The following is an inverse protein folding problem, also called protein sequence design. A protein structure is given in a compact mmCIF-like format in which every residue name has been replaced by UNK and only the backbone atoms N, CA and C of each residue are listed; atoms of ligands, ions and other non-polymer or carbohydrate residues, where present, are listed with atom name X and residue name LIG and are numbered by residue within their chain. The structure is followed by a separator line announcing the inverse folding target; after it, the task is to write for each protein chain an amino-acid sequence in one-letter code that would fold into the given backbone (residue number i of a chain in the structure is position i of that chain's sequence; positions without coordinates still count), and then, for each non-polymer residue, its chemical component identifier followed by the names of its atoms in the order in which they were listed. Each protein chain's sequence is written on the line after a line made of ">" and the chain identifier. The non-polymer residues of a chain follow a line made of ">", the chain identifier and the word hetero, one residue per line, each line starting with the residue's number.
data_IF_186797337004
#
_entry.id   IF_186797337004
#
_cell.length_a   1.000
_cell.length_b   1.000
_cell.length_c   1.000
_cell.angle_alpha   90.00
_cell.angle_beta   90.00
_cell.angle_gamma   90.00
#
_symmetry.space_group_name_H-M   'P 1'
#
loop_
_entity.id
_entity.type
_entity.pdbx_description
1 polymer ?
#
# COMPACT_ATOMS: atom_id res chain seq x y z
N UNK A 1 -1.75 45.34 58.42
CA UNK A 1 -0.74 44.83 57.62
C UNK A 1 -1.33 43.61 57.40
N UNK A 2 -2.48 44.00 56.44
CA UNK A 2 -3.05 42.87 55.70
C UNK A 2 -3.41 42.93 54.28
N UNK A 3 -2.65 43.86 53.58
CA UNK A 3 -1.97 44.24 52.03
C UNK A 3 -1.07 43.65 51.20
N UNK A 4 -0.24 42.70 52.08
CA UNK A 4 0.84 42.45 51.41
C UNK A 4 0.62 40.82 50.81
N UNK A 5 0.14 40.11 52.09
CA UNK A 5 -0.63 38.76 51.39
C UNK A 5 -1.49 38.16 50.11
N UNK A 6 -1.96 39.29 49.61
CA UNK A 6 -3.04 39.22 48.74
C UNK A 6 -2.17 39.39 47.24
N UNK A 7 -0.75 39.67 47.48
CA UNK A 7 0.11 39.45 45.82
C UNK A 7 0.36 38.39 45.50
N UNK A 8 1.04 37.91 46.73
CA UNK A 8 1.82 36.69 46.58
C UNK A 8 0.78 35.19 46.03
N UNK A 9 -0.32 35.08 46.67
CA UNK A 9 -1.18 34.41 45.67
C UNK A 9 -1.53 34.75 44.70
N UNK A 10 -1.69 35.76 43.75
CA UNK A 10 -1.64 36.14 42.23
C UNK A 10 -0.54 35.32 41.75
N UNK A 11 0.72 35.67 41.62
CA UNK A 11 1.90 34.84 41.10
C UNK A 11 2.27 33.20 41.25
N UNK A 12 1.81 33.03 42.20
CA UNK A 12 1.41 31.04 42.41
C UNK A 12 0.52 30.50 41.46
N UNK A 13 -0.40 31.46 40.65
CA UNK A 13 -1.37 30.88 39.80
C UNK A 13 -0.68 31.02 38.62
N UNK A 14 0.05 31.86 38.26
CA UNK A 14 1.10 32.18 36.86
C UNK A 14 1.72 30.82 36.87
N UNK A 15 2.34 30.17 37.65
CA UNK A 15 3.75 29.17 37.29
C UNK A 15 2.79 27.78 37.28
N UNK A 16 1.84 27.95 37.98
CA UNK A 16 1.22 26.44 37.60
C UNK A 16 -0.08 26.27 36.31
N UNK A 17 -0.30 27.54 35.84
CA UNK A 17 -0.32 27.38 34.30
C UNK A 17 0.60 26.87 33.24
N UNK A 18 1.66 26.77 33.75
CA UNK A 18 2.91 27.38 32.96
C UNK A 18 3.39 25.61 32.87
N UNK A 19 3.37 24.94 33.81
CA UNK A 19 3.69 23.27 33.95
C UNK A 19 2.70 22.69 33.63
N UNK A 20 1.38 22.42 33.40
CA UNK A 20 0.17 21.83 32.86
C UNK A 20 0.59 21.87 31.14
N UNK A 21 0.59 22.98 30.64
CA UNK A 21 0.53 22.95 29.36
C UNK A 21 2.07 22.35 28.39
N UNK A 22 3.33 22.36 29.19
CA UNK A 22 4.69 21.38 29.03
C UNK A 22 4.23 20.10 29.01
N UNK A 23 3.52 19.36 29.62
CA UNK A 23 3.32 17.81 29.62
C UNK A 23 2.37 17.42 28.60
N UNK A 24 1.45 18.14 28.00
CA UNK A 24 0.43 17.90 26.80
C UNK A 24 1.31 18.05 25.60
N UNK A 25 2.13 18.73 25.43
CA UNK A 25 2.89 18.78 24.51
C UNK A 25 4.09 17.97 24.01
N UNK A 26 4.18 17.17 25.18
CA UNK A 26 5.28 15.71 24.93
C UNK A 26 4.42 14.26 24.68
N UNK A 27 2.75 14.66 24.34
CA UNK A 27 1.90 13.67 23.54
C UNK A 27 1.11 14.08 22.62
N UNK A 28 2.22 15.35 21.50
CA UNK A 28 1.88 15.38 20.23
C UNK A 28 1.29 13.99 20.20
N UNK A 29 0.43 12.35 19.85
CA UNK A 29 0.93 11.57 19.58
C UNK A 29 1.45 11.99 18.06
N UNK A 30 2.97 11.40 17.85
CA UNK A 30 3.89 11.28 16.58
C UNK A 30 2.65 11.15 15.91
N UNK A 31 2.31 12.04 15.02
CA UNK A 31 1.36 11.93 14.15
C UNK A 31 0.66 10.79 13.62
N UNK A 32 -0.12 10.25 13.82
CA UNK A 32 -0.80 8.48 13.26
C UNK A 32 -1.35 9.10 12.14
N UNK A 33 -1.15 10.66 11.58
CA UNK A 33 -1.88 10.31 10.28
C UNK A 33 -0.75 10.37 8.89
N UNK A 34 0.22 9.84 9.47
CA UNK A 34 0.99 8.70 8.32
C UNK A 34 1.12 7.64 8.42
N UNK A 35 -0.26 7.43 7.43
CA UNK A 35 -0.69 5.73 7.14
C UNK A 35 -1.00 4.70 8.25
N UNK A 36 -1.76 4.46 8.46
CA UNK A 36 -2.18 3.26 9.02
C UNK A 36 -2.30 2.66 7.57
N UNK A 37 -1.65 1.94 6.69
CA UNK A 37 -1.95 0.93 6.04
C UNK A 37 -2.71 0.00 6.65
N UNK A 38 -3.93 0.89 6.80
CA UNK A 38 -5.61 0.12 7.20
C UNK A 38 -5.36 -0.40 5.45
N UNK A 39 -4.90 -1.82 5.23
CA UNK A 39 -5.15 -2.97 4.36
C UNK A 39 -6.18 -2.33 3.73
N UNK A 40 -5.70 -2.29 2.67
CA UNK A 40 -6.71 -2.01 1.44
C UNK A 40 -6.53 -3.02 0.36
N UNK A 41 -6.48 -4.03 0.96
CA UNK A 41 -6.99 -5.06 0.42
C UNK A 41 -8.32 -5.31 0.20
N UNK A 42 -8.41 -5.05 -1.26
CA UNK A 42 -10.01 -5.21 -1.87
C UNK A 42 -10.48 -6.34 -1.45
N UNK A 43 -11.79 -6.83 -0.64
CA UNK A 43 -12.41 -7.73 -0.08
C UNK A 43 -12.39 -8.66 -0.95
N UNK A 44 -12.62 -8.94 -2.11
CA UNK A 44 -12.14 -10.06 -3.24
C UNK A 44 -10.94 -10.12 -3.81
N UNK A 45 -10.15 -11.15 -3.92
CA UNK A 45 -9.59 -11.68 -4.41
C UNK A 45 -9.93 -11.57 -6.67
N UNK A 46 -9.63 -10.25 -6.73
CA UNK A 46 -9.88 -10.37 -8.41
C UNK A 46 -8.52 -11.76 -9.16
N UNK A 47 -9.34 -12.33 -9.83
CA UNK A 47 -8.10 -13.52 -9.90
C UNK A 47 -8.27 -13.37 -11.85
N UNK A 48 -9.20 -12.63 -12.38
CA UNK A 48 -9.37 -12.45 -13.71
C UNK A 48 -8.19 -11.48 -14.13
N UNK A 49 -7.26 -11.30 -14.94
CA UNK A 49 -6.51 -11.01 -15.67
C UNK A 49 -7.17 -9.73 -16.25
N UNK A 50 -8.36 -10.03 -17.10
CA UNK A 50 -9.09 -9.01 -17.73
C UNK A 50 -9.83 -7.84 -16.61
N UNK A 51 -10.26 -8.64 -15.66
CA UNK A 51 -11.15 -7.21 -14.60
C UNK A 51 -9.79 -6.82 -14.14
N UNK A 52 -8.59 -7.42 -13.73
CA UNK A 52 -7.47 -7.02 -12.81
C UNK A 52 -7.46 -5.47 -13.81
N UNK A 53 -7.04 -5.43 -15.21
CA UNK A 53 -6.86 -4.43 -16.29
C UNK A 53 -8.17 -3.71 -16.51
N UNK A 54 -8.62 -3.75 -16.40
CA UNK A 54 -10.35 -2.60 -16.13
C UNK A 54 -10.08 -1.66 -15.26
N UNK A 55 -10.11 -2.79 -13.60
CA UNK A 55 -9.47 -2.17 -12.53
C UNK A 55 -8.63 -1.27 -12.60
N UNK A 56 -6.99 -1.15 -12.79
CA UNK A 56 -6.22 -0.16 -13.18
C UNK A 56 -6.23 0.80 -14.07
N UNK A 57 -7.13 0.42 -15.21
CA UNK A 57 -7.23 1.86 -15.94
C UNK A 57 -8.22 2.71 -15.56
N UNK A 58 -9.45 2.02 -14.38
CA UNK A 58 -10.13 2.68 -14.11
C UNK A 58 -9.46 3.83 -12.41
N UNK A 59 -8.70 3.04 -11.68
CA UNK A 59 -7.96 3.48 -10.75
C UNK A 59 -6.78 4.62 -11.38
N UNK A 60 -5.92 4.67 -12.40
CA UNK A 60 -5.21 5.37 -13.30
C UNK A 60 -6.21 6.39 -13.47
N UNK A 61 -7.28 6.53 -14.23
CA UNK A 61 -8.12 7.32 -14.49
C UNK A 61 -8.82 8.35 -13.26
N UNK A 62 -8.46 7.90 -12.41
CA UNK A 62 -8.82 8.67 -10.98
C UNK A 62 -8.03 9.42 -10.09
N UNK A 63 -6.52 8.87 -10.42
CA UNK A 63 -5.04 9.57 -10.37
C UNK A 63 -4.91 10.27 -10.69
N UNK A 64 -5.52 10.94 -12.01
CA UNK A 64 -4.95 11.51 -13.23
C UNK A 64 -6.31 13.00 -12.58
N UNK A 65 -7.32 12.20 -12.90
CA UNK A 65 -8.11 13.37 -12.51
C UNK A 65 -8.26 14.20 -11.03
N UNK A 66 -7.67 13.35 -9.72
CA UNK A 66 -7.45 14.15 -8.81
C UNK A 66 -6.02 14.76 -8.90
N UNK A 67 -4.84 14.48 -9.24
CA UNK A 67 -3.55 14.91 -9.79
C UNK A 67 -4.19 16.60 -10.59
N UNK A 68 -4.97 16.37 -11.53
CA UNK A 68 -5.43 17.66 -12.26
C UNK A 68 -6.09 18.38 -11.40
N UNK A 69 -6.95 17.69 -10.27
CA UNK A 69 -7.59 19.06 -9.50
C UNK A 69 -6.56 19.89 -8.29
N UNK A 70 -5.63 19.08 -7.63
CA UNK A 70 -4.50 19.29 -6.69
C UNK A 70 -3.91 20.44 -7.71
N UNK A 71 -3.46 19.94 -9.00
CA UNK A 71 -2.36 21.14 -9.58
C UNK A 71 -3.54 22.16 -9.69
N UNK A 72 -4.45 22.40 -9.89
CA UNK A 72 -5.82 23.68 -9.69
C UNK A 72 -5.63 24.57 -8.25
N UNK A 73 -5.55 23.58 -7.31
CA UNK A 73 -5.14 24.11 -6.36
C UNK A 73 -4.21 24.59 -5.98
N UNK A 74 -3.32 24.34 -6.61
CA UNK A 74 -1.68 24.71 -6.13
C UNK A 74 -1.51 26.06 -6.91
N UNK A 75 -1.94 26.28 -8.22
CA UNK A 75 -2.45 27.42 -9.15
C UNK A 75 -3.06 28.63 -8.35
N UNK A 76 -4.08 27.70 -7.49
CA UNK A 76 -4.88 29.17 -6.91
C UNK A 76 -4.34 29.61 -6.12
N UNK A 77 -3.62 28.81 -5.01
CA UNK A 77 -2.76 29.05 -4.06
C UNK A 77 -1.56 30.03 -4.11
N UNK A 78 -0.76 29.81 -5.41
CA UNK A 78 0.01 30.83 -5.56
C UNK A 78 -0.38 32.12 -6.17
N UNK A 79 -1.44 32.22 -6.62
CA UNK A 79 -1.99 33.60 -6.99
C UNK A 79 -2.45 34.30 -5.71
N UNK A 80 -3.31 33.82 -4.84
CA UNK A 80 -3.67 34.15 -3.33
C UNK A 80 -2.39 34.62 -2.74
N UNK A 81 -1.27 33.84 -2.42
CA UNK A 81 0.25 33.94 -1.57
C UNK A 81 0.81 35.32 -2.20
N UNK A 82 0.45 35.54 -3.68
CA UNK A 82 1.17 37.06 -4.29
C UNK A 82 -0.04 37.95 -4.18
N UNK A 83 -1.08 38.29 -4.03
CA UNK A 83 -2.08 38.82 -2.98
C UNK A 83 -2.17 39.51 -1.67
N UNK A 84 -1.18 38.55 -0.89
CA UNK A 84 -0.94 38.59 0.62
C UNK A 84 -2.40 37.99 1.44
N UNK A 85 -3.17 37.35 0.43
CA UNK A 85 -4.41 36.60 1.40
C UNK A 85 -4.11 35.11 2.19
N UNK A 86 -3.45 35.53 3.77
CA UNK A 86 -3.27 34.48 4.11
C UNK A 86 -3.79 33.57 4.37
N UNK A 87 -5.51 34.17 4.66
CA UNK A 87 -6.47 33.02 5.03
C UNK A 87 -7.25 31.87 3.78
N UNK A 88 -7.30 32.22 2.68
CA UNK A 88 -6.96 31.61 1.28
C UNK A 88 -5.88 30.72 0.73
N UNK A 89 -4.82 31.71 1.34
CA UNK A 89 -3.47 30.16 1.19
C UNK A 89 -3.87 29.23 1.71
N UNK A 90 -3.85 28.86 3.43
CA UNK A 90 -4.23 28.06 4.51
C UNK A 90 -5.62 27.62 3.98
N UNK A 91 -6.54 27.46 3.27
CA UNK A 91 -7.71 27.05 2.57
C UNK A 91 -7.17 26.16 1.72
N UNK A 92 -6.45 26.68 0.97
CA UNK A 92 -6.04 25.87 -0.40
C UNK A 92 -4.84 24.90 -0.24
N UNK A 93 -4.31 25.44 1.05
CA UNK A 93 -3.35 23.99 1.42
C UNK A 93 -3.89 22.91 1.82
N UNK A 94 -4.79 23.42 2.49
CA UNK A 94 -5.67 22.30 3.32
C UNK A 94 -6.55 21.03 2.06
N UNK A 95 -6.84 21.55 0.86
CA UNK A 95 -7.73 21.35 0.11
C UNK A 95 -6.37 20.60 -0.54
N UNK A 96 -5.33 21.07 -0.96
CA UNK A 96 -3.97 20.10 -1.57
C UNK A 96 -3.64 18.97 -0.94
N UNK A 97 -3.62 18.95 0.64
CA UNK A 97 -3.34 18.16 1.51
C UNK A 97 -4.02 16.96 1.30
N UNK A 98 -5.63 17.24 1.20
CA UNK A 98 -6.90 16.32 1.27
C UNK A 98 -6.79 15.72 -0.09
N UNK A 99 -6.40 16.05 -1.37
CA UNK A 99 -6.09 15.73 -2.91
C UNK A 99 -4.78 14.69 -2.73
N UNK A 100 -4.10 15.22 -1.97
CA UNK A 100 -2.48 14.06 -1.95
C UNK A 100 -2.93 13.20 -1.41
N UNK A 101 -3.78 13.52 -0.12
CA UNK A 101 -4.25 11.71 0.61
C UNK A 101 -4.76 10.71 -0.18
N UNK A 102 -5.77 11.01 -1.29
CA UNK A 102 -6.42 10.53 -1.92
C UNK A 102 -5.49 9.77 -3.31
N UNK A 103 -4.59 10.87 -3.56
CA UNK A 103 -3.84 10.16 -4.86
C UNK A 103 -3.32 9.05 -4.20
N UNK A 104 -2.26 8.92 -3.26
CA UNK A 104 -1.51 8.34 -2.38
C UNK A 104 -2.73 7.30 -2.31
N UNK A 105 -4.00 6.98 -1.86
CA UNK A 105 -4.48 5.65 -1.76
C UNK A 105 -5.05 5.26 -2.71
N UNK A 106 -4.85 5.75 -4.23
CA UNK A 106 -5.19 5.32 -5.19
C UNK A 106 -3.99 4.81 -5.85
N UNK A 107 -2.44 5.25 -5.79
CA UNK A 107 -1.21 4.54 -5.83
C UNK A 107 -1.11 4.17 -5.41
N UNK A 108 -1.31 3.28 -4.30
CA UNK A 108 -1.34 2.47 -3.21
C UNK A 108 -2.48 1.20 -3.78
N UNK A 109 -3.65 1.45 -4.04
CA UNK A 109 -4.60 0.40 -5.12
C UNK A 109 -3.85 0.30 -6.21
N UNK A 110 -3.44 0.94 -7.22
CA UNK A 110 -2.29 0.52 -8.59
C UNK A 110 -1.42 -0.55 -8.02
N UNK A 111 -0.45 -0.35 -7.28
CA UNK A 111 0.85 -0.94 -7.12
C UNK A 111 0.37 -2.55 -6.60
N UNK A 112 -1.33 -2.43 -5.69
CA UNK A 112 -1.69 -3.99 -5.60
C UNK A 112 -2.55 -4.19 -6.58
N UNK A 113 -2.74 -3.98 -7.89
CA UNK A 113 -3.75 -4.51 -8.68
C UNK A 113 -2.52 -5.28 -9.73
N UNK A 114 -1.50 -4.11 -10.06
CA UNK A 114 0.07 -4.77 -10.63
C UNK A 114 0.70 -5.33 -10.16
N UNK A 115 0.80 -6.00 -8.71
CA UNK A 115 1.33 -7.26 -8.40
C UNK A 115 0.29 -8.07 -8.47
N UNK A 116 -0.42 -8.05 -8.33
CA UNK A 116 -1.48 -9.51 -9.02
C UNK A 116 -1.35 -9.87 -9.79
N UNK A 117 -1.23 -8.95 -11.01
CA UNK A 117 -1.72 -9.54 -11.83
C UNK A 117 -0.03 -9.75 -12.52
N UNK A 118 0.76 -9.54 -12.11
CA UNK A 118 2.30 -10.14 -12.09
C UNK A 118 2.10 -11.84 -11.29
N UNK A 119 1.54 -11.87 -10.19
CA UNK A 119 1.48 -12.60 -9.88
C UNK A 119 0.89 -13.76 -10.42
N UNK A 120 -0.37 -13.82 -11.04
CA UNK A 120 -0.99 -14.37 -11.81
C UNK A 120 -0.54 -15.20 -13.40
N UNK A 121 0.48 -13.74 -14.05
CA UNK A 121 1.22 -14.37 -15.18
C UNK A 121 2.07 -14.99 -14.84
N UNK A 122 2.89 -14.82 -13.34
CA UNK A 122 4.14 -15.90 -12.91
C UNK A 122 3.64 -17.00 -12.78
N UNK A 123 2.32 -17.56 -12.21
CA UNK A 123 1.62 -18.37 -11.46
C UNK A 123 0.96 -19.69 -13.02
N UNK A 124 1.20 -18.79 -13.90
CA UNK A 124 0.62 -19.43 -15.31
C UNK A 124 1.56 -19.79 -16.16
N UNK A 125 3.11 -19.38 -16.03
CA UNK A 125 4.28 -19.38 -16.43
C UNK A 125 4.69 -20.53 -15.65
N UNK A 126 4.50 -20.93 -14.21
CA UNK A 126 5.08 -22.42 -13.72
C UNK A 126 3.72 -23.24 -13.67
N UNK A 127 2.97 -23.29 -13.94
CA UNK A 127 1.74 -23.95 -14.71
C UNK A 127 1.88 -24.20 -16.15
N UNK A 128 2.49 -23.61 -16.87
CA UNK A 128 3.07 -24.36 -18.06
C UNK A 128 4.52 -25.05 -18.28
N UNK A 129 5.43 -24.58 -17.75
CA UNK A 129 6.42 -25.48 -17.36
C UNK A 129 6.29 -26.74 -16.37
N UNK A 130 5.37 -26.80 -15.28
CA UNK A 130 5.17 -28.07 -15.07
C UNK A 130 4.26 -29.03 -16.38
N UNK A 131 3.61 -28.37 -16.97
CA UNK A 131 2.61 -29.33 -17.87
C UNK A 131 4.04 -29.81 -19.18
N UNK A 132 4.72 -28.91 -19.25
CA UNK A 132 6.14 -29.72 -20.24
C UNK A 132 7.03 -31.08 -19.63
N UNK A 133 7.11 -30.89 -18.01
CA UNK A 133 7.90 -31.62 -17.14
C UNK A 133 7.25 -32.92 -17.08
N UNK A 134 5.84 -32.93 -17.30
CA UNK A 134 5.35 -34.08 -16.95
C UNK A 134 5.34 -35.33 -17.77
N UNK A 135 5.13 -34.75 -19.37
CA UNK A 135 5.62 -36.21 -20.06
C UNK A 135 6.91 -36.54 -19.80
N UNK A 136 7.95 -35.78 -19.74
CA UNK A 136 9.50 -35.96 -19.79
C UNK A 136 9.74 -37.00 -18.27
N UNK A 137 8.79 -36.80 -16.99
CA UNK A 137 9.12 -37.47 -16.26
C UNK A 137 8.40 -39.06 -16.34
N UNK A 138 7.35 -39.05 -16.73
CA UNK A 138 6.32 -40.26 -17.23
C UNK A 138 7.38 -41.61 -18.67
N UNK A 139 8.12 -40.63 -19.62
CA UNK A 139 8.61 -40.97 -20.51
C UNK A 139 9.93 -41.96 -19.83
N UNK A 140 10.39 -41.21 -18.84
CA UNK A 140 10.99 -41.75 -17.62
C UNK A 140 11.33 -42.94 -17.07
N UNK A 141 9.87 -42.93 -16.57
CA UNK A 141 9.44 -44.21 -15.53
C UNK A 141 9.04 -44.80 -16.26
N UNK A 142 8.55 -45.13 -17.71
CA UNK A 142 8.15 -46.26 -18.31
C UNK A 142 9.11 -47.05 -18.66
N UNK A 143 10.45 -46.51 -19.14
CA UNK A 143 11.53 -47.02 -19.67
C UNK A 143 12.23 -47.56 -18.71
N UNK A 144 12.54 -46.96 -17.20
CA UNK A 144 12.96 -48.05 -16.23
C UNK A 144 12.24 -49.05 -16.06
N UNK A 145 11.00 -49.48 -16.34
CA UNK A 145 9.76 -50.37 -15.90
C UNK A 145 10.40 -51.23 -17.14
N UNK A 146 11.02 -50.92 -18.43
CA UNK A 146 10.88 -51.73 -19.05
C UNK A 146 12.11 -52.35 -19.45
N UNK A 147 13.01 -51.65 -18.87
CA UNK A 147 14.67 -52.15 -18.59
C UNK A 147 15.08 -53.37 -17.34
N UNK A 148 14.12 -52.99 -16.37
CA UNK A 148 14.16 -53.97 -14.98
C UNK A 148 13.11 -55.30 -15.65
N UNK A 149 12.27 -55.09 -16.60
CA UNK A 149 11.18 -56.47 -16.82
C UNK A 149 12.37 -57.30 -17.83
N UNK A 150 13.03 -56.60 -18.75
CA UNK A 150 13.82 -57.53 -19.52
C UNK A 150 15.04 -58.46 -18.68
N UNK A 151 15.53 -57.16 -17.81
CA UNK A 151 17.11 -58.22 -16.82
C UNK A 151 15.67 -58.95 -16.20
N UNK A 152 15.25 -59.13 -16.01
CA UNK A 152 14.66 -60.48 -15.26
C UNK A 152 13.71 -61.87 -16.14
N UNK A 153 13.69 -60.98 -16.76
CA UNK A 153 13.54 -62.01 -18.37
C UNK A 153 14.42 -62.79 -18.87
N UNK A 154 15.54 -62.03 -19.03
CA UNK A 154 16.90 -62.76 -19.23
C UNK A 154 17.20 -63.78 -17.90
N UNK A 155 17.29 -63.54 -16.86
CA UNK A 155 17.81 -64.15 -16.01
C UNK A 155 17.32 -65.10 -15.79
N UNK A 156 15.68 -65.07 -16.07
CA UNK A 156 14.97 -66.96 -16.19
C UNK A 156 15.49 -67.60 -17.39
N UNK A 157 15.24 -67.19 -18.11
CA UNK A 157 15.74 -68.12 -19.63
C UNK A 157 16.65 -68.70 -19.59
N UNK A 158 18.29 -68.25 -18.34
CA UNK A 158 19.27 -69.02 -18.85
C UNK A 158 18.92 -70.12 -17.64
N UNK A 159 17.97 -69.93 -16.88
CA UNK A 159 17.70 -70.75 -15.38
C UNK A 159 17.11 -72.17 -15.92
N UNK A 160 16.34 -72.07 -17.14
CA UNK A 160 16.07 -73.44 -17.94
C UNK A 160 17.02 -73.66 -18.91
#
# INVERSE_FOLDING_TARGET
>A
MKKKLLAIALIASLTAGSALQAKKKAEKPADKRWYTTQTIMPEKPITDPKKLNKQIRNVNRKVRKTVQKRNRYIADRTRAANKGDQKTVNEFTDKIRHKNTKIVKHIALLRMYTLRLAAIKAAEIKKDKAKKDKPKKAKKKKAKKVKTKREKTVKTKKSK
#
